data_IF_890585361905
#
_entry.id   IF_890585361905
#
_cell.length_a   1.000
_cell.length_b   1.000
_cell.length_c   1.000
_cell.angle_alpha   90.00
_cell.angle_beta   90.00
_cell.angle_gamma   90.00
#
_symmetry.space_group_name_H-M   'P 1'
#
loop_
_entity.id
_entity.type
_entity.pdbx_description
1 polymer ?
#
# COMPACT_ATOMS: atom_id res chain seq x y z
N UNK A 1 23.56 9.94 6.00
CA UNK A 1 23.26 8.25 5.46
C UNK A 1 21.94 8.72 4.28
N UNK A 2 21.99 7.40 3.54
CA UNK A 2 20.66 7.81 2.49
C UNK A 2 19.61 7.75 3.42
N UNK A 3 18.48 8.58 2.77
CA UNK A 3 17.18 8.52 3.32
C UNK A 3 16.04 7.38 2.48
N UNK A 4 15.23 6.69 3.32
CA UNK A 4 14.34 6.33 3.02
C UNK A 4 13.62 7.07 1.71
N UNK A 5 13.29 8.22 1.85
CA UNK A 5 12.62 8.30 0.55
C UNK A 5 13.36 9.31 -0.47
N UNK A 6 14.83 8.85 -0.51
CA UNK A 6 15.55 9.28 -1.94
C UNK A 6 14.72 8.75 -3.10
N UNK A 7 14.29 8.23 -3.34
CA UNK A 7 13.11 7.97 -4.93
C UNK A 7 12.49 9.10 -5.12
N UNK A 8 12.28 9.95 -4.37
CA UNK A 8 11.82 11.21 -4.86
C UNK A 8 12.65 11.87 -5.64
N UNK A 9 13.58 11.95 -4.70
CA UNK A 9 14.83 13.15 -5.28
C UNK A 9 15.26 12.63 -6.92
N UNK A 10 14.98 11.24 -6.82
CA UNK A 10 15.84 10.33 -8.10
C UNK A 10 14.90 10.61 -9.40
N UNK A 11 13.23 10.02 -9.19
CA UNK A 11 12.49 10.15 -9.96
C UNK A 11 12.34 12.02 -10.55
N UNK A 12 12.75 13.12 -9.80
CA UNK A 12 12.74 14.84 -10.26
C UNK A 12 13.81 15.12 -10.79
N UNK A 13 14.57 14.23 -10.36
CA UNK A 13 16.21 14.82 -10.81
C UNK A 13 16.85 14.10 -12.16
N UNK A 14 16.17 12.70 -12.28
CA UNK A 14 17.03 11.66 -13.05
C UNK A 14 18.58 11.07 -12.36
N UNK A 15 18.69 11.10 -11.16
CA UNK A 15 19.78 10.83 -10.39
C UNK A 15 19.63 9.85 -9.68
N UNK A 16 20.31 8.65 -9.60
CA UNK A 16 20.76 7.69 -9.10
C UNK A 16 21.56 7.73 -8.11
N UNK A 17 21.09 8.44 -7.31
CA UNK A 17 21.61 8.64 -5.37
C UNK A 17 22.95 7.38 -5.06
N UNK A 18 22.16 6.18 -5.11
CA UNK A 18 22.46 5.00 -4.68
C UNK A 18 23.85 4.90 -5.25
N UNK A 19 23.92 5.40 -7.09
CA UNK A 19 24.51 5.10 -7.85
C UNK A 19 25.79 5.67 -7.76
N UNK A 20 25.52 7.12 -7.05
CA UNK A 20 26.44 7.74 -6.84
C UNK A 20 27.01 7.99 -5.81
N UNK A 21 26.50 7.09 -4.56
CA UNK A 21 27.40 6.86 -3.36
C UNK A 21 28.36 5.93 -3.49
N UNK A 22 27.97 4.53 -4.21
CA UNK A 22 28.75 3.64 -4.44
C UNK A 22 30.46 4.38 -5.50
N UNK A 23 29.99 5.04 -6.50
CA UNK A 23 30.84 5.88 -6.69
C UNK A 23 32.42 6.82 -6.36
N UNK A 24 31.60 7.26 -5.24
CA UNK A 24 32.28 8.64 -4.18
C UNK A 24 33.20 7.37 -3.40
N UNK A 25 32.41 6.49 -2.74
CA UNK A 25 32.94 5.11 -2.25
C UNK A 25 34.50 4.55 -2.76
N UNK A 26 34.21 4.21 -3.97
CA UNK A 26 35.16 4.08 -4.92
C UNK A 26 36.43 5.02 -5.05
N UNK A 27 36.76 6.40 -4.53
CA UNK A 27 37.00 7.48 -4.98
C UNK A 27 36.93 8.18 -6.18
N UNK A 28 36.15 7.73 -7.02
CA UNK A 28 35.46 8.86 -8.21
C UNK A 28 35.01 9.98 -7.56
N UNK A 29 35.18 11.20 -8.54
CA UNK A 29 34.76 12.45 -8.34
C UNK A 29 33.10 12.14 -8.31
N UNK A 30 32.11 13.05 -7.78
CA UNK A 30 30.65 13.19 -7.86
C UNK A 30 30.01 13.22 -9.27
N UNK A 31 30.93 14.34 -10.15
CA UNK A 31 30.96 14.24 -11.94
C UNK A 31 29.67 15.24 -12.19
N UNK A 32 29.14 15.52 -10.86
CA UNK A 32 27.84 16.43 -10.82
C UNK A 32 28.53 17.63 -10.33
N UNK A 33 28.07 18.89 -11.35
CA UNK A 33 28.01 20.28 -10.52
C UNK A 33 26.32 20.88 -10.44
N UNK A 34 26.11 21.44 -9.36
CA UNK A 34 24.28 22.05 -9.36
C UNK A 34 23.46 22.36 -10.36
N UNK A 35 24.54 22.81 -11.73
CA UNK A 35 24.08 23.33 -12.84
C UNK A 35 23.42 22.16 -13.79
N UNK A 36 23.95 20.93 -13.13
CA UNK A 36 23.90 19.82 -14.07
C UNK A 36 22.28 19.01 -13.34
N UNK A 37 21.82 19.63 -12.38
CA UNK A 37 20.52 19.00 -11.51
C UNK A 37 19.53 20.02 -11.88
N UNK A 38 18.86 19.49 -12.63
CA UNK A 38 17.23 20.03 -12.84
C UNK A 38 16.32 19.29 -12.24
N UNK A 39 15.53 19.92 -11.64
CA UNK A 39 13.79 19.60 -11.61
C UNK A 39 12.91 19.12 -12.30
N UNK A 40 12.41 18.17 -12.58
CA UNK A 40 11.50 18.02 -13.72
C UNK A 40 9.89 17.20 -12.81
N UNK A 41 8.59 17.67 -13.65
CA UNK A 41 7.76 17.29 -12.79
C UNK A 41 7.46 17.04 -11.20
N UNK A 42 7.11 16.36 -10.86
CA UNK A 42 6.35 16.09 -9.49
C UNK A 42 6.11 14.58 -8.66
N UNK A 43 7.10 14.29 -7.67
CA UNK A 43 6.94 12.84 -7.45
C UNK A 43 6.51 13.06 -5.77
N UNK A 44 5.92 11.87 -5.11
CA UNK A 44 5.61 11.20 -4.00
C UNK A 44 5.86 10.09 -4.24
N UNK A 45 5.78 9.72 -2.61
CA UNK A 45 6.60 8.49 -2.03
C UNK A 45 5.17 8.21 -1.29
N UNK A 46 5.14 6.68 -0.58
CA UNK A 46 3.94 6.64 0.39
C UNK A 46 4.80 5.01 1.07
N UNK A 47 4.89 4.82 1.91
CA UNK A 47 5.69 3.63 2.68
C UNK A 47 4.75 2.81 3.01
N UNK A 48 4.46 1.71 2.58
CA UNK A 48 3.31 0.80 2.60
C UNK A 48 3.52 -0.33 3.52
N UNK A 49 2.96 0.16 4.53
CA UNK A 49 3.43 -0.57 6.07
C UNK A 49 2.18 -2.00 6.39
N UNK A 50 2.77 -2.67 7.14
CA UNK A 50 1.80 -3.63 7.86
C UNK A 50 1.37 -3.36 9.33
N UNK A 51 0.29 -2.03 9.70
CA UNK A 51 -0.39 -1.68 10.51
C UNK A 51 -1.54 -1.39 9.94
N UNK A 52 -1.89 -1.39 11.63
CA UNK A 52 -3.77 -1.04 11.88
C UNK A 52 -3.86 0.34 12.35
N UNK A 53 -4.18 1.00 10.99
CA UNK A 53 -4.50 2.44 11.20
C UNK A 53 -5.75 2.87 12.28
N UNK A 54 -6.79 2.15 12.53
CA UNK A 54 -7.73 2.09 13.76
C UNK A 54 -7.34 1.84 15.06
N UNK A 55 -6.42 1.12 15.03
CA UNK A 55 -5.89 0.76 16.24
C UNK A 55 -4.46 1.80 16.27
N UNK A 56 -4.06 2.51 16.15
CA UNK A 56 -3.19 3.40 16.14
C UNK A 56 -1.70 3.18 15.34
N UNK A 57 -2.14 2.15 14.73
CA UNK A 57 -0.80 1.76 13.44
C UNK A 57 -0.42 0.92 14.16
N UNK A 58 -0.74 0.30 15.13
CA UNK A 58 -0.04 -1.50 15.63
C UNK A 58 0.47 -1.58 14.40
N UNK A 59 1.63 -2.74 14.77
CA UNK A 59 1.95 -3.46 13.58
C UNK A 59 0.99 -4.42 13.46
N UNK A 60 0.90 -5.08 12.18
CA UNK A 60 -0.28 -6.07 12.04
C UNK A 60 1.01 -7.32 11.11
N UNK A 61 0.91 -8.50 11.97
CA UNK A 61 1.52 -9.99 11.05
C UNK A 61 0.99 -11.02 11.18
N UNK A 62 1.64 -11.30 10.13
CA UNK A 62 0.33 -12.44 9.38
C UNK A 62 1.77 -13.36 8.50
N UNK A 63 1.18 -13.68 7.48
CA UNK A 63 1.58 -14.58 6.39
C UNK A 63 0.93 -13.40 5.12
N UNK A 64 1.61 -13.08 4.03
CA UNK A 64 0.93 -12.43 2.68
C UNK A 64 0.24 -13.31 1.91
N UNK A 65 -0.75 -13.73 2.31
CA UNK A 65 -1.58 -14.68 1.18
C UNK A 65 -1.57 -13.83 0.00
N UNK A 66 -1.47 -12.66 -0.51
CA UNK A 66 -1.58 -12.51 -2.03
C UNK A 66 -0.66 -10.68 -1.81
N UNK A 67 0.38 -10.39 -3.15
CA UNK A 67 0.97 -9.48 -3.19
C UNK A 67 0.85 -8.92 -4.29
N UNK A 68 0.11 -8.03 -4.59
CA UNK A 68 0.45 -7.40 -6.22
C UNK A 68 0.85 -5.86 -6.15
N UNK A 69 1.61 -5.75 -6.65
CA UNK A 69 2.28 -4.44 -6.57
C UNK A 69 1.84 -3.69 -8.27
N UNK A 70 1.48 -2.67 -8.15
CA UNK A 70 0.97 -1.54 -9.33
C UNK A 70 2.31 -1.68 -10.29
N UNK A 71 1.44 -1.66 -11.81
CA UNK A 71 3.28 -0.94 -12.83
C UNK A 71 2.12 0.14 -13.43
N UNK A 72 2.93 0.70 -14.12
CA UNK A 72 2.53 1.28 -15.21
C UNK A 72 3.57 2.38 -15.53
N UNK A 73 3.41 4.00 -16.52
CA UNK A 73 4.05 4.60 -16.48
C UNK A 73 3.87 5.70 -14.86
N UNK A 74 5.39 6.11 -14.83
CA UNK A 74 5.62 7.27 -13.91
C UNK A 74 5.27 6.38 -12.72
N UNK A 75 5.46 4.99 -12.13
CA UNK A 75 5.22 4.15 -10.97
C UNK A 75 6.37 3.70 -10.86
N UNK A 76 7.17 3.51 -9.61
CA UNK A 76 7.99 2.77 -9.20
C UNK A 76 7.66 1.88 -7.68
N UNK A 77 7.68 0.79 -7.57
CA UNK A 77 7.70 0.01 -6.30
C UNK A 77 8.97 -0.86 -6.15
N UNK A 78 9.73 -0.50 -4.57
CA UNK A 78 10.50 -0.94 -4.10
C UNK A 78 10.11 -1.37 -2.81
N UNK A 79 10.31 -3.36 -3.48
CA UNK A 79 9.98 -3.78 -2.28
C UNK A 79 10.48 -4.64 -1.57
N UNK A 80 10.35 -4.97 -0.31
CA UNK A 80 11.30 -5.84 0.44
C UNK A 80 10.47 -7.53 0.41
N UNK A 81 9.30 -8.02 0.05
CA UNK A 81 8.19 -8.54 0.06
C UNK A 81 7.56 -9.31 -1.28
N UNK A 82 7.16 -10.55 -0.89
CA UNK A 82 6.57 -10.96 -2.11
C UNK A 82 5.16 -12.33 -1.61
N UNK A 83 4.85 -12.54 -2.02
CA UNK A 83 3.47 -13.23 -1.97
C UNK A 83 3.87 -14.33 -0.99
N UNK A 84 3.64 -15.27 -0.17
CA UNK A 84 4.06 -16.03 0.88
C UNK A 84 5.07 -15.72 1.66
N UNK A 85 5.48 -14.76 1.80
CA UNK A 85 6.03 -14.62 3.14
C UNK A 85 5.77 -13.66 4.56
N UNK A 86 5.98 -13.88 5.37
CA UNK A 86 6.11 -14.28 6.31
C UNK A 86 6.18 -12.65 7.36
N UNK A 87 5.48 -11.84 7.75
CA UNK A 87 5.24 -10.42 8.20
C UNK A 87 5.43 -10.43 10.03
N UNK A 88 6.77 -10.63 10.56
CA UNK A 88 7.05 -10.64 11.92
C UNK A 88 7.15 -9.04 12.64
N UNK A 89 7.46 -9.81 14.03
CA UNK A 89 7.70 -8.34 14.58
C UNK A 89 8.95 -8.55 14.62
N UNK A 90 9.72 -9.11 14.44
CA UNK A 90 11.49 -9.07 14.24
C UNK A 90 12.01 -8.19 14.02
N UNK A 91 11.51 -7.59 12.73
CA UNK A 91 11.98 -6.62 11.47
C UNK A 91 11.00 -5.29 11.38
N UNK A 92 11.54 -4.31 11.23
CA UNK A 92 10.69 -2.98 10.43
C UNK A 92 9.18 -3.60 9.84
N UNK A 93 7.68 -3.29 9.94
CA UNK A 93 6.90 -3.74 9.21
C UNK A 93 6.46 -3.26 7.86
N UNK A 94 7.53 -2.05 7.62
CA UNK A 94 7.74 -1.59 5.90
C UNK A 94 7.46 -2.93 5.06
N UNK A 95 6.62 -3.04 4.48
CA UNK A 95 6.40 -3.99 3.19
C UNK A 95 6.94 -3.77 2.07
N UNK A 96 6.77 -2.37 1.45
CA UNK A 96 7.47 -1.69 0.37
C UNK A 96 7.21 -0.37 0.34
N UNK A 97 7.36 0.28 -0.38
CA UNK A 97 7.55 2.16 -1.21
C UNK A 97 7.04 2.05 -2.39
N UNK A 98 5.66 2.77 -2.48
CA UNK A 98 5.17 3.38 -3.73
C UNK A 98 5.71 4.69 -3.77
N UNK A 99 6.42 4.82 -5.10
CA UNK A 99 6.75 6.24 -5.90
C UNK A 99 6.13 6.54 -7.18
N UNK A 100 5.60 7.39 -7.05
CA UNK A 100 5.17 7.79 -8.22
C UNK A 100 5.52 9.37 -8.67
N UNK A 101 5.77 9.40 -10.02
CA UNK A 101 6.18 10.81 -10.63
C UNK A 101 5.11 11.20 -11.78
N UNK A 102 4.64 12.95 -12.06
CA UNK A 102 3.69 13.29 -12.66
C UNK A 102 4.18 14.54 -12.64
N UNK A 103 3.71 15.40 -13.78
CA UNK A 103 4.26 16.38 -14.26
C UNK A 103 3.46 17.57 -13.23
N UNK A 104 2.64 17.46 -12.54
CA UNK A 104 2.55 18.06 -11.77
C UNK A 104 1.78 18.12 -10.09
N UNK A 105 2.04 18.50 -8.99
CA UNK A 105 1.86 18.11 -7.91
C UNK A 105 0.32 17.71 -7.68
N UNK A 106 -0.81 17.99 -8.30
CA UNK A 106 -2.03 17.65 -8.50
C UNK A 106 -2.05 15.93 -9.14
N UNK A 107 -1.53 15.97 -10.05
CA UNK A 107 -1.07 15.01 -10.97
C UNK A 107 -0.46 13.54 -10.37
N UNK A 108 0.34 13.98 -9.79
CA UNK A 108 1.08 12.85 -8.78
C UNK A 108 0.03 12.31 -8.13
N UNK A 109 -0.11 13.00 -7.01
CA UNK A 109 -1.41 12.87 -6.08
C UNK A 109 -2.32 11.59 -6.52
N UNK A 110 -2.99 11.91 -7.84
CA UNK A 110 -4.14 11.17 -8.34
C UNK A 110 -3.64 10.05 -8.66
N UNK A 111 -1.95 9.95 -9.67
CA UNK A 111 -1.53 8.72 -9.99
C UNK A 111 -1.33 7.88 -8.34
N UNK A 112 -0.97 8.67 -7.40
CA UNK A 112 -0.54 7.91 -6.25
C UNK A 112 -1.49 6.93 -5.60
N UNK A 113 -3.19 7.71 -5.32
CA UNK A 113 -4.45 7.19 -5.10
C UNK A 113 -4.62 6.19 -6.24
N UNK A 114 -4.53 6.50 -7.48
CA UNK A 114 -4.85 5.15 -8.60
C UNK A 114 -3.59 3.75 -8.08
N UNK A 115 -2.23 4.32 -8.09
CA UNK A 115 -1.51 2.94 -7.69
C UNK A 115 -1.56 2.58 -6.69
N UNK A 116 -2.10 2.71 -5.75
CA UNK A 116 -2.36 2.77 -3.93
C UNK A 116 -4.05 1.52 -4.52
N UNK A 117 -4.90 2.12 -5.48
CA UNK A 117 -6.29 1.48 -5.13
C UNK A 117 -5.55 0.38 -6.11
N UNK A 118 -4.75 0.01 -6.75
CA UNK A 118 -4.03 -0.96 -7.26
C UNK A 118 -3.16 -2.28 -6.78
N UNK A 119 -2.65 -1.96 -5.46
CA UNK A 119 -1.40 -2.28 -4.58
C UNK A 119 -2.75 -3.40 -3.63
N UNK A 120 -2.39 -4.99 -4.15
CA UNK A 120 -3.37 -5.28 -3.87
C UNK A 120 -2.29 -6.12 -2.24
N UNK A 121 -2.23 -6.33 -0.52
CA UNK A 121 -1.40 -7.13 0.10
C UNK A 121 -3.25 -7.39 0.88
N UNK A 122 -3.01 -9.27 0.78
CA UNK A 122 -4.02 -9.92 1.59
C UNK A 122 -2.92 -10.70 2.53
N UNK A 123 -3.74 -11.02 3.70
CA UNK A 123 -3.42 -11.80 4.97
C UNK A 123 -2.90 -10.95 6.13
N UNK A 124 -2.19 -9.82 6.01
CA UNK A 124 -1.85 -8.75 6.91
C UNK A 124 -2.64 -7.83 6.77
N UNK A 125 -3.32 -6.62 8.22
CA UNK A 125 -3.65 -5.57 8.02
C UNK A 125 -2.94 -4.32 7.28
N UNK A 126 -2.99 -3.94 6.58
CA UNK A 126 -1.97 -2.52 5.79
C UNK A 126 -2.56 -0.90 6.13
N UNK A 127 -1.77 0.00 6.35
CA UNK A 127 -2.01 1.51 5.97
C UNK A 127 -2.15 2.11 4.63
N UNK A 128 -2.51 1.25 3.36
CA UNK A 128 -2.84 1.59 2.43
C UNK A 128 -4.51 2.45 2.51
N UNK A 129 -5.70 1.84 2.72
CA UNK A 129 -6.47 3.06 2.96
C UNK A 129 -6.38 3.94 3.35
N UNK A 130 -5.90 4.18 4.86
CA UNK A 130 -5.26 5.33 5.48
C UNK A 130 -4.55 6.09 4.26
N UNK A 131 -3.66 5.74 3.47
CA UNK A 131 -2.81 6.72 2.83
C UNK A 131 -3.36 7.29 1.48
N UNK A 132 -4.41 6.44 0.82
CA UNK A 132 -5.39 6.25 0.05
C UNK A 132 -6.32 8.33 0.54
N UNK A 133 -7.03 7.77 1.43
CA UNK A 133 -7.44 8.67 1.98
C UNK A 133 -6.70 10.19 2.10
N UNK A 134 -5.35 10.09 2.62
CA UNK A 134 -4.15 11.27 2.62
C UNK A 134 -3.97 11.54 1.01
N UNK A 135 -3.83 10.95 0.31
CA UNK A 135 -3.81 11.48 -1.35
C UNK A 135 -4.73 11.94 -1.56
N UNK A 136 -6.31 12.05 -1.39
CA UNK A 136 -6.85 13.02 -1.67
C UNK A 136 -8.01 13.84 -0.87
N UNK A 137 -6.81 14.06 0.19
CA UNK A 137 -6.79 15.26 1.47
C UNK A 137 -6.39 16.55 1.03
N UNK A 138 -7.62 17.46 1.11
CA UNK A 138 -7.57 18.96 0.20
C UNK A 138 -6.24 19.46 0.62
N UNK A 139 -5.79 19.40 1.86
CA UNK A 139 -4.71 19.83 2.69
C UNK A 139 -3.66 19.58 2.57
N UNK A 140 -3.43 18.02 2.20
CA UNK A 140 -2.06 17.22 1.11
C UNK A 140 -2.21 17.84 -0.27
N UNK A 141 -3.15 17.62 -1.20
CA UNK A 141 -3.28 18.29 -2.78
C UNK A 141 -2.63 19.63 -2.30
N UNK A 142 -2.65 20.95 -1.91
CA UNK A 142 -2.36 22.07 -1.68
C UNK A 142 -1.38 22.29 -1.21
N UNK A 143 -0.73 21.24 -0.47
CA UNK A 143 0.68 21.40 0.23
C UNK A 143 0.97 21.87 1.17
N UNK A 144 -0.14 21.86 2.05
CA UNK A 144 -0.42 22.82 3.59
C UNK A 144 -0.36 21.56 4.19
N UNK A 145 0.17 20.70 4.54
CA UNK A 145 0.51 19.68 5.04
C UNK A 145 1.85 19.97 6.20
N UNK A 146 2.37 20.06 7.56
CA UNK A 146 3.02 20.31 7.87
C UNK A 146 3.34 18.92 8.88
N UNK A 147 4.73 18.52 9.22
CA UNK A 147 4.97 17.38 9.96
C UNK A 147 3.93 16.90 11.33
N UNK A 148 3.56 17.78 11.97
CA UNK A 148 2.90 17.86 12.80
C UNK A 148 1.47 17.56 12.87
N UNK A 149 0.82 17.56 11.27
CA UNK A 149 -0.67 17.20 10.75
C UNK A 149 -1.11 15.82 11.85
N UNK A 150 -0.48 14.99 11.38
CA UNK A 150 -1.43 13.74 11.59
C UNK A 150 -1.43 13.51 13.49
N UNK A 151 -0.48 14.76 14.13
CA UNK A 151 -0.70 14.66 15.72
C UNK A 151 -1.81 15.56 16.12
N UNK A 152 -1.52 15.93 15.19
CA UNK A 152 -3.16 17.01 15.11
C UNK A 152 -4.47 17.03 14.62
N UNK A 153 -4.16 15.89 13.75
CA UNK A 153 -5.86 15.05 13.32
C UNK A 153 -6.00 13.78 13.69
N UNK A 154 -7.75 13.81 14.23
CA UNK A 154 -7.88 12.60 14.77
C UNK A 154 -8.02 11.79 14.00
N UNK A 155 -7.63 10.34 13.99
CA UNK A 155 -7.78 9.34 13.21
C UNK A 155 -8.34 8.75 12.87
N UNK A 156 -9.86 9.02 13.63
CA UNK A 156 -11.04 8.72 13.08
C UNK A 156 -11.60 9.66 11.62
N UNK A 157 -10.62 10.64 11.50
CA UNK A 157 -10.69 11.03 10.19
C UNK A 157 -10.84 9.87 8.89
N UNK A 158 -9.56 9.46 9.23
CA UNK A 158 -8.91 8.28 8.36
C UNK A 158 -9.72 7.36 8.38
N UNK A 159 -10.91 6.94 9.12
CA UNK A 159 -11.69 5.49 9.00
C UNK A 159 -12.12 5.05 7.76
N UNK A 160 -11.61 3.85 7.39
CA UNK A 160 -12.39 3.11 6.24
C UNK A 160 -13.85 3.24 6.59
N UNK A 161 -14.96 3.20 5.86
CA UNK A 161 -16.13 2.75 6.28
C UNK A 161 -16.31 1.14 6.58
N UNK A 162 -17.22 0.73 7.21
CA UNK A 162 -17.31 -1.48 7.46
C UNK A 162 -17.70 -0.98 6.11
N UNK A 163 -17.24 -2.04 5.29
CA UNK A 163 -17.68 -2.98 4.30
C UNK A 163 -19.50 -3.08 4.51
N UNK A 164 -20.10 -2.70 3.30
CA UNK A 164 -21.35 -3.53 3.47
C UNK A 164 -21.44 -4.78 3.60
N UNK A 165 -23.07 -5.74 3.73
CA UNK A 165 -22.91 -6.92 3.33
C UNK A 165 -22.59 -7.34 2.18
N UNK A 166 -23.23 -6.93 1.32
CA UNK A 166 -22.70 -6.85 -0.71
C UNK A 166 -21.45 -7.47 -0.54
N UNK A 167 -20.67 -6.39 0.25
CA UNK A 167 -19.33 -6.10 0.02
C UNK A 167 -18.37 -7.38 0.41
N UNK A 168 -18.96 -7.45 2.11
CA UNK A 168 -18.33 -9.12 2.83
C UNK A 168 -18.78 -10.06 2.35
N UNK A 169 -19.81 -10.12 1.33
CA UNK A 169 -20.03 -11.71 0.70
C UNK A 169 -19.31 -11.56 -0.78
N UNK A 170 -18.98 -10.94 -1.67
CA UNK A 170 -18.28 -10.65 -2.73
C UNK A 170 -16.76 -11.44 -2.01
N UNK A 171 -16.00 -10.20 -0.65
CA UNK A 171 -14.92 -10.72 -0.40
C UNK A 171 -14.76 -11.83 -0.31
N UNK A 172 -15.76 -12.94 0.32
CA UNK A 172 -15.95 -14.46 1.17
C UNK A 172 -15.62 -14.83 -0.39
N UNK A 173 -16.48 -14.67 -0.89
CA UNK A 173 -16.66 -15.50 -2.20
C UNK A 173 -15.22 -15.39 -3.26
N UNK A 174 -14.58 -14.38 -3.20
CA UNK A 174 -12.79 -14.27 -4.10
C UNK A 174 -12.00 -14.77 -2.97
N UNK A 175 -12.37 -14.64 -1.64
CA UNK A 175 -11.06 -15.41 -0.73
C UNK A 175 -11.15 -17.38 -1.20
N UNK A 176 -12.39 -17.63 -1.27
CA UNK A 176 -12.82 -19.26 -1.28
C UNK A 176 -12.11 -19.22 -3.07
N UNK A 177 -12.61 -18.42 -3.72
CA UNK A 177 -11.74 -18.64 -5.37
C UNK A 177 -10.88 -18.92 -5.49
N UNK A 178 -9.82 -18.36 -4.70
CA UNK A 178 -7.91 -18.00 -4.25
C UNK A 178 -7.39 -18.90 -3.27
N UNK A 179 -8.81 -19.44 -2.57
CA UNK A 179 -8.00 -20.94 -1.77
C UNK A 179 -7.36 -20.16 -0.66
N UNK A 180 -7.91 -18.92 -0.20
CA UNK A 180 -7.36 -17.78 1.12
C UNK A 180 -8.27 -18.02 2.23
N UNK A 181 -9.29 -19.20 2.03
CA UNK A 181 -10.12 -19.79 3.48
C UNK A 181 -9.55 -21.01 3.84
N UNK A 182 -8.50 -21.24 3.47
CA UNK A 182 -7.69 -22.90 4.20
C UNK A 182 -6.09 -21.94 5.10
N UNK A 183 -6.25 -20.64 4.95
CA UNK A 183 -4.79 -20.33 5.77
C UNK A 183 -5.42 -19.70 6.99
N UNK A 184 -6.65 -19.75 7.85
CA UNK A 184 -7.13 -19.60 9.60
C UNK A 184 -8.60 -19.87 9.35
N UNK A 185 -9.12 -20.68 9.99
CA UNK A 185 -10.55 -20.54 9.56
C UNK A 185 -11.13 -21.19 10.85
N UNK A 186 -11.09 -20.19 11.86
CA UNK A 186 -11.17 -19.86 13.15
C UNK A 186 -12.75 -18.56 13.13
N UNK A 187 -12.62 -17.88 12.08
CA UNK A 187 -13.68 -16.78 12.19
C UNK A 187 -14.85 -16.34 11.32
N UNK A 188 -14.76 -16.96 9.95
CA UNK A 188 -15.52 -17.01 9.29
C UNK A 188 -16.56 -17.75 8.89
N UNK A 189 -16.46 -19.43 9.54
CA UNK A 189 -17.48 -19.90 9.67
C UNK A 189 -18.45 -19.79 10.97
N UNK A 190 -18.29 -19.03 11.68
CA UNK A 190 -19.16 -18.75 13.15
C UNK A 190 -19.95 -17.52 12.36
N UNK A 191 -19.35 -16.37 11.77
CA UNK A 191 -20.30 -15.48 10.66
C UNK A 191 -21.52 -15.89 9.64
N UNK A 192 -21.33 -17.03 9.12
CA UNK A 192 -22.17 -17.33 8.15
C UNK A 192 -23.43 -18.74 9.09
N UNK A 193 -22.98 -18.91 9.83
CA UNK A 193 -23.69 -19.66 10.78
C UNK A 193 -24.77 -19.41 11.57
N UNK A 194 -24.52 -18.28 12.56
CA UNK A 194 -25.49 -17.26 13.04
C UNK A 194 -26.75 -16.55 12.12
N UNK A 195 -26.44 -16.43 10.97
CA UNK A 195 -27.91 -15.77 10.24
C UNK A 195 -28.46 -16.36 9.27
N UNK A 196 -28.00 -17.34 8.43
CA UNK A 196 -29.07 -17.53 7.99
C UNK A 196 -29.47 -19.39 7.98
N UNK A 197 -29.31 -19.85 9.16
CA UNK A 197 -30.11 -21.22 9.65
C UNK A 197 -30.29 -22.38 8.41
N UNK A 198 -28.86 -22.33 7.49
CA UNK A 198 -28.76 -23.47 6.63
C UNK A 198 -27.82 -23.97 6.40
N UNK A 199 -27.57 -25.22 6.93
CA UNK A 199 -26.62 -26.15 7.04
C UNK A 199 -26.15 -26.43 5.10
N UNK A 200 -25.37 -25.71 4.37
CA UNK A 200 -25.17 -26.14 3.24
C UNK A 200 -24.81 -24.57 2.53
N UNK A 201 -23.53 -25.23 2.33
CA UNK A 201 -22.55 -24.07 0.87
C UNK A 201 -23.52 -23.40 -0.09
N UNK A 202 -24.14 -22.29 0.33
CA UNK A 202 -25.08 -21.60 -0.61
C UNK A 202 -24.51 -21.32 -2.31
N UNK A 203 -23.13 -21.62 -2.54
CA UNK A 203 -22.12 -21.66 -3.67
C UNK A 203 -22.52 -22.71 -4.38
N UNK A 204 -22.68 -24.05 -3.73
CA UNK A 204 -22.58 -25.46 -3.92
C UNK A 204 -23.68 -25.77 -5.19
N UNK A 205 -25.11 -24.88 -4.96
CA UNK A 205 -26.04 -24.86 -5.52
C UNK A 205 -26.11 -24.09 -6.80
N UNK A 206 -25.43 -23.01 -6.80
CA UNK A 206 -25.37 -22.51 -7.87
C UNK A 206 -24.17 -22.87 -9.52
N UNK A 207 -23.09 -23.55 -9.37
CA UNK A 207 -22.76 -24.47 -9.85
C UNK A 207 -22.96 -25.54 -10.29
N UNK A 208 -24.70 -26.15 -10.31
CA UNK A 208 -25.51 -27.03 -10.47
C UNK A 208 -26.66 -26.52 -11.71
N UNK A 209 -26.40 -24.98 -12.01
CA UNK A 209 -27.24 -24.37 -12.71
C UNK A 209 -27.30 -23.88 -14.03
N UNK A 210 -25.72 -23.96 -14.37
CA UNK A 210 -25.31 -23.42 -15.73
C UNK A 210 -24.83 -24.28 -16.56
N UNK A 211 -25.28 -24.39 -17.74
CA UNK A 211 -25.00 -25.64 -18.90
C UNK A 211 -23.96 -25.56 -19.14
#
# INVERSE_FOLDING_TARGET
RLQVEHPVTEMITGIDLVQKQFEVAAGMHLGLTQSDIGITGHAMEARIYAEDPSKGFLPAIGRLAMWQAPQGPGIRVDTGVREGDEVTVDFDPMLAKLIVHAPSRTAAARRLDIALSNLHALGVTTNIGFLRQMASNPTFLSGGITTDYLDSTPISEFAEPEPDHATLVAIAAAANRFGLDRAGTGGVESIIDEHTGHSGDPFRTLSRSFP
#
